data_IF_647794002699
#
_entry.id   IF_647794002699
#
_cell.length_a   1.000
_cell.length_b   1.000
_cell.length_c   1.000
_cell.angle_alpha   90.00
_cell.angle_beta   90.00
_cell.angle_gamma   90.00
#
_symmetry.space_group_name_H-M   'P 1'
#
loop_
_entity.id
_entity.type
_entity.pdbx_description
1 polymer ?
#
# COMPACT_ATOMS: atom_id res chain seq x y z
N UNK A 1 -0.95 6.78 -30.32
CA UNK A 1 -1.73 6.10 -29.49
C UNK A 1 -3.36 6.06 -29.32
N UNK A 2 -4.11 5.36 -29.85
CA UNK A 2 -5.49 5.67 -29.68
C UNK A 2 -5.69 5.63 -27.87
N UNK A 3 -6.63 6.96 -27.54
CA UNK A 3 -6.55 6.91 -26.06
C UNK A 3 -8.20 6.83 -25.73
N UNK A 4 -8.49 6.55 -24.53
CA UNK A 4 -9.91 6.03 -23.99
C UNK A 4 -10.73 7.84 -23.86
N UNK A 5 -12.16 7.97 -24.30
CA UNK A 5 -13.39 9.14 -24.18
C UNK A 5 -12.75 9.71 -22.89
N UNK A 6 -13.44 8.77 -21.64
CA UNK A 6 -12.22 9.53 -20.75
C UNK A 6 -11.27 10.34 -20.44
N UNK A 7 -10.46 9.43 -20.77
CA UNK A 7 -9.13 10.17 -20.78
C UNK A 7 -8.82 11.06 -21.51
N UNK A 8 -9.65 11.86 -23.01
CA UNK A 8 -9.55 12.43 -23.67
C UNK A 8 -10.05 13.68 -22.78
N UNK A 9 -11.60 13.44 -22.58
CA UNK A 9 -12.11 14.45 -21.63
C UNK A 9 -11.29 15.30 -20.59
N UNK A 10 -10.53 14.38 -20.27
CA UNK A 10 -9.44 15.06 -18.71
C UNK A 10 -8.56 15.67 -19.10
N UNK A 11 -7.78 15.12 -20.27
CA UNK A 11 -6.38 15.85 -20.49
C UNK A 11 -7.05 17.11 -21.88
N UNK A 12 -8.15 17.37 -22.14
CA UNK A 12 -8.53 18.85 -22.32
C UNK A 12 -9.00 19.66 -21.55
N UNK A 13 -8.74 19.47 -20.32
CA UNK A 13 -8.72 19.94 -19.25
C UNK A 13 -7.42 20.84 -18.76
N UNK A 14 -6.51 19.94 -19.34
CA UNK A 14 -5.07 20.20 -18.61
C UNK A 14 -4.40 21.09 -19.56
N UNK A 15 -3.96 21.73 -19.36
CA UNK A 15 -2.67 22.17 -20.27
C UNK A 15 -0.97 21.89 -20.52
N UNK A 16 -0.82 21.66 -21.49
CA UNK A 16 0.43 21.00 -21.40
C UNK A 16 1.81 22.22 -21.16
N UNK A 17 2.43 22.16 -20.36
CA UNK A 17 3.06 23.04 -20.15
C UNK A 17 2.78 24.07 -19.07
N UNK A 18 1.64 24.01 -18.39
CA UNK A 18 1.58 25.32 -17.65
C UNK A 18 2.20 24.35 -16.23
N UNK A 19 2.52 25.45 -16.20
CA UNK A 19 3.23 25.12 -14.33
C UNK A 19 2.09 25.53 -13.15
N UNK A 20 1.02 24.80 -12.92
CA UNK A 20 0.52 24.59 -12.24
C UNK A 20 0.75 25.33 -10.48
N UNK A 21 0.23 26.01 -9.46
CA UNK A 21 0.34 25.58 -8.52
C UNK A 21 -0.18 24.81 -7.71
N UNK A 22 0.50 24.47 -6.36
CA UNK A 22 -0.15 22.99 -5.56
C UNK A 22 -1.81 22.46 -5.34
N UNK A 23 -2.12 24.03 -5.40
CA UNK A 23 -3.62 24.11 -4.79
C UNK A 23 -4.54 23.80 -6.45
N UNK A 24 -4.10 24.37 -7.33
CA UNK A 24 -4.48 24.44 -8.39
C UNK A 24 -4.37 22.84 -9.06
N UNK A 25 -3.42 22.26 -8.91
CA UNK A 25 -3.26 20.58 -9.36
C UNK A 25 -4.05 20.04 -8.71
N UNK A 26 -3.96 19.97 -7.15
CA UNK A 26 -4.76 19.27 -6.09
C UNK A 26 -6.53 19.15 -6.93
N UNK A 27 -6.49 20.51 -7.23
CA UNK A 27 -7.95 20.75 -7.88
C UNK A 27 -8.72 19.87 -8.61
N UNK A 28 -7.99 19.79 -10.38
CA UNK A 28 -7.18 19.47 -11.40
C UNK A 28 -7.52 17.79 -10.98
N UNK A 29 -6.81 17.04 -9.94
CA UNK A 29 -6.57 15.81 -9.88
C UNK A 29 -8.18 15.14 -9.16
N UNK A 30 -8.66 16.31 -8.25
CA UNK A 30 -9.83 15.75 -7.64
C UNK A 30 -11.15 15.89 -8.84
N UNK A 31 -11.23 17.06 -9.50
CA UNK A 31 -12.34 16.65 -10.70
C UNK A 31 -11.83 15.42 -12.09
N UNK A 32 -10.75 15.73 -11.85
CA UNK A 32 -10.35 14.48 -12.90
C UNK A 32 -10.97 13.10 -12.35
N UNK A 33 -11.39 13.10 -11.06
CA UNK A 33 -11.73 11.76 -11.14
C UNK A 33 -12.95 11.19 -11.92
N UNK A 34 -12.66 9.34 -11.73
CA UNK A 34 -13.79 8.91 -13.37
C UNK A 34 -13.55 7.31 -12.28
N UNK A 35 -12.85 6.95 -11.37
CA UNK A 35 -13.33 5.54 -10.82
C UNK A 35 -14.47 5.89 -9.80
N UNK A 36 -15.29 4.87 -9.50
CA UNK A 36 -16.08 4.67 -8.51
C UNK A 36 -15.31 4.47 -7.19
N UNK A 37 -14.21 4.14 -7.26
CA UNK A 37 -13.51 3.62 -5.78
C UNK A 37 -12.49 4.72 -5.55
N UNK A 38 -11.97 4.85 -3.96
CA UNK A 38 -11.04 5.80 -3.61
C UNK A 38 -9.75 6.25 -4.67
N UNK A 39 -9.63 6.89 -5.55
CA UNK A 39 -8.19 7.06 -6.42
C UNK A 39 -6.45 7.25 -5.56
N UNK A 40 -6.12 6.69 -6.22
CA UNK A 40 -4.25 7.00 -5.30
C UNK A 40 -3.77 7.83 -6.50
N UNK A 41 -3.14 9.23 -5.42
CA UNK A 41 -2.64 10.10 -6.38
C UNK A 41 -1.25 9.76 -6.42
N UNK A 42 -0.26 9.88 -7.44
CA UNK A 42 1.12 9.15 -7.69
C UNK A 42 1.96 10.28 -8.21
N UNK A 43 2.97 10.93 -7.56
CA UNK A 43 3.71 11.68 -7.84
C UNK A 43 5.12 11.34 -8.91
N UNK A 44 4.90 11.66 -10.07
CA UNK A 44 6.65 11.57 -11.27
C UNK A 44 7.19 12.72 -11.18
N UNK A 45 8.28 12.26 -10.26
CA UNK A 45 9.81 12.92 -10.28
C UNK A 45 10.42 12.86 -11.11
N UNK A 46 11.03 13.51 -12.17
CA UNK A 46 12.07 13.57 -12.66
C UNK A 46 13.64 14.12 -12.03
N UNK A 47 14.13 13.07 -12.08
CA UNK A 47 15.34 13.04 -10.69
C UNK A 47 17.04 13.77 -11.44
N UNK A 48 16.68 13.48 -13.01
CA UNK A 48 18.10 14.30 -13.90
C UNK A 48 19.22 13.03 -13.47
N UNK A 49 19.71 11.60 -13.27
CA UNK A 49 20.36 11.42 -12.63
C UNK A 49 20.82 10.14 -13.50
N UNK A 50 22.28 9.75 -13.62
CA UNK A 50 22.11 8.69 -14.71
C UNK A 50 22.11 7.53 -14.10
N UNK A 51 20.97 6.35 -14.91
CA UNK A 51 20.96 5.56 -14.18
C UNK A 51 21.43 4.13 -14.46
N UNK A 52 22.90 4.11 -14.55
CA UNK A 52 23.73 3.27 -14.45
C UNK A 52 24.63 3.39 -13.49
N UNK A 53 24.97 4.54 -12.98
CA UNK A 53 25.22 4.29 -11.49
C UNK A 53 25.07 5.07 -10.53
N UNK A 54 23.55 5.64 -10.27
CA UNK A 54 23.74 6.37 -9.27
C UNK A 54 21.92 5.55 -9.11
N UNK A 55 21.29 4.53 -7.93
CA UNK A 55 20.14 4.27 -7.72
C UNK A 55 19.93 5.29 -6.77
N UNK A 56 19.03 5.78 -6.31
CA UNK A 56 18.19 6.47 -5.17
C UNK A 56 17.10 5.59 -4.59
N UNK A 57 17.66 5.18 -3.17
CA UNK A 57 17.02 4.37 -2.44
C UNK A 57 16.47 5.02 -1.45
N UNK A 58 15.19 5.24 -0.69
CA UNK A 58 14.60 6.18 0.60
C UNK A 58 13.20 5.41 0.58
N UNK A 59 13.02 5.29 2.13
CA UNK A 59 12.17 5.69 2.62
C UNK A 59 11.41 6.96 3.21
N UNK A 60 10.25 7.26 3.22
CA UNK A 60 9.75 8.38 4.01
C UNK A 60 8.37 8.57 4.74
N UNK A 61 8.63 9.06 5.69
CA UNK A 61 7.42 8.62 6.42
C UNK A 61 6.87 10.14 6.37
N UNK A 62 5.50 9.89 5.89
CA UNK A 62 4.31 11.04 4.92
C UNK A 62 3.86 11.53 6.34
N UNK A 63 3.91 13.04 6.69
CA UNK A 63 3.33 13.32 7.42
C UNK A 63 2.24 13.10 8.31
N UNK A 64 1.13 13.45 6.88
CA UNK A 64 -0.04 12.57 6.91
C UNK A 64 -0.86 11.74 6.83
N UNK A 65 0.66 10.27 6.69
CA UNK A 65 0.33 9.22 6.09
C UNK A 65 -0.41 8.89 4.39
N UNK A 66 -0.45 7.55 4.08
CA UNK A 66 -1.48 7.54 2.45
C UNK A 66 -2.55 7.23 2.71
N UNK A 67 -3.18 7.72 3.83
CA UNK A 67 -4.86 7.90 4.26
C UNK A 67 -5.79 6.33 4.26
N UNK A 68 -4.54 5.22 4.09
CA UNK A 68 -5.41 4.08 4.26
C UNK A 68 -5.10 2.93 5.54
N UNK A 69 -5.85 2.90 6.23
CA UNK A 69 -5.49 2.46 7.84
C UNK A 69 -5.06 1.78 7.17
N UNK A 70 -4.06 0.65 7.35
CA UNK A 70 -3.65 -0.62 7.08
C UNK A 70 -3.82 -1.46 8.32
N UNK A 71 -4.38 -2.55 8.00
CA UNK A 71 -4.83 -3.61 9.62
C UNK A 71 -3.48 -4.36 9.30
N UNK A 72 -2.74 -4.46 10.60
CA UNK A 72 -1.77 -5.02 10.52
C UNK A 72 -1.82 -6.51 11.60
N UNK A 73 -1.31 -7.30 11.11
CA UNK A 73 -1.23 -8.79 11.63
C UNK A 73 -0.42 -9.40 11.93
N UNK A 74 0.83 -9.55 13.05
CA UNK A 74 1.47 -10.29 13.86
C UNK A 74 1.44 -11.57 14.08
N UNK A 75 2.35 -12.39 13.41
CA UNK A 75 2.73 -13.83 13.79
C UNK A 75 3.91 -14.30 14.52
N UNK A 76 3.79 -14.23 16.25
CA UNK A 76 4.66 -14.52 17.36
C UNK A 76 4.05 -15.41 17.96
N UNK A 77 5.32 -16.42 18.86
CA UNK A 77 5.25 -17.00 19.71
C UNK A 77 5.63 -16.00 20.96
N UNK A 78 6.83 -15.39 20.58
CA UNK A 78 7.99 -14.89 21.99
C UNK A 78 7.67 -13.27 22.09
N UNK A 79 7.37 -12.03 20.98
CA UNK A 79 6.75 -11.01 21.19
C UNK A 79 5.58 -10.27 21.23
N UNK A 80 4.86 -11.18 21.73
CA UNK A 80 3.37 -10.85 21.30
C UNK A 80 3.06 -9.79 22.33
N UNK A 81 3.62 -9.23 23.47
CA UNK A 81 3.54 -8.00 24.04
C UNK A 81 3.95 -6.68 23.37
N UNK A 82 5.10 -6.53 22.88
CA UNK A 82 5.79 -5.90 21.69
C UNK A 82 5.22 -5.17 21.03
N UNK A 83 4.22 -6.44 20.09
CA UNK A 83 3.31 -6.17 19.25
C UNK A 83 2.25 -5.44 19.73
N UNK A 84 1.79 -6.05 20.76
CA UNK A 84 0.49 -5.00 20.69
C UNK A 84 0.72 -3.70 21.53
N UNK A 85 1.75 -3.47 22.32
CA UNK A 85 2.46 -2.21 22.59
C UNK A 85 2.66 -1.69 21.31
N UNK A 86 3.08 -2.07 20.41
CA UNK A 86 3.25 -1.25 18.69
C UNK A 86 2.23 -1.01 17.98
N UNK A 87 1.02 -1.29 18.66
CA UNK A 87 -0.25 -1.00 18.50
C UNK A 87 -0.61 -1.95 17.09
N UNK A 88 -0.47 -3.35 16.71
CA UNK A 88 -0.64 -4.42 15.73
C UNK A 88 -2.34 -4.38 16.42
N UNK A 89 -3.34 -4.44 15.21
CA UNK A 89 -4.43 -4.96 15.08
C UNK A 89 -4.79 -6.38 15.52
N UNK A 90 -3.74 -7.56 15.22
CA UNK A 90 -4.18 -8.84 15.60
C UNK A 90 -2.55 -9.64 16.33
N UNK A 91 -2.59 -9.91 16.97
CA UNK A 91 -1.50 -10.28 17.71
C UNK A 91 -1.57 -11.64 17.88
N UNK A 92 -1.04 -12.91 17.32
CA UNK A 92 -1.09 -14.37 18.02
C UNK A 92 -0.04 -15.66 16.95
N UNK A 93 -0.18 -16.32 17.50
CA UNK A 93 1.05 -17.42 17.30
C UNK A 93 -0.07 -18.87 16.13
N UNK A 94 -0.14 -20.00 16.80
CA UNK A 94 -0.57 -20.64 16.08
C UNK A 94 -2.05 -20.98 15.63
N UNK A 95 -2.75 -20.32 16.77
CA UNK A 95 -4.31 -20.31 16.45
C UNK A 95 -4.82 -19.12 15.69
N UNK A 96 -3.87 -18.32 15.45
CA UNK A 96 -4.01 -17.28 14.40
C UNK A 96 -3.83 -17.80 12.76
N UNK A 97 -2.92 -18.67 12.41
CA UNK A 97 -2.82 -19.53 11.35
C UNK A 97 -3.93 -19.87 11.13
N UNK A 98 -4.10 -21.10 12.46
CA UNK A 98 -5.52 -21.83 12.11
C UNK A 98 -7.09 -20.84 11.57
N UNK A 99 -6.86 -20.06 12.50
CA UNK A 99 -8.31 -18.95 11.94
C UNK A 99 -8.08 -18.23 10.19
N UNK A 100 -6.68 -18.00 10.13
CA UNK A 100 -6.92 -17.46 8.64
C UNK A 100 -6.88 -18.97 8.24
N UNK A 101 -6.53 -20.23 8.46
CA UNK A 101 -6.47 -21.12 7.37
C UNK A 101 -8.14 -21.84 7.12
N UNK A 102 -8.85 -21.62 8.17
CA UNK A 102 -10.56 -21.53 8.49
C UNK A 102 -11.21 -20.43 7.96
N UNK A 103 -10.44 -19.42 7.35
CA UNK A 103 -10.94 -18.18 6.20
C UNK A 103 -11.68 -17.03 7.82
N UNK A 104 -11.31 -17.52 8.83
CA UNK A 104 -12.32 -16.71 10.17
C UNK A 104 -11.28 -15.34 10.70
N UNK A 105 -10.47 -15.35 9.41
CA UNK A 105 -8.78 -13.84 9.99
C UNK A 105 -8.56 -13.94 8.26
N UNK A 106 -8.98 -12.76 7.95
CA UNK A 106 -8.95 -11.97 6.34
C UNK A 106 -8.76 -10.88 6.45
N UNK A 107 -9.38 -10.15 7.14
CA UNK A 107 -9.32 -8.60 7.09
C UNK A 107 -8.02 -7.96 7.58
N UNK A 108 -6.67 -8.02 7.31
CA UNK A 108 -5.65 -7.61 7.57
C UNK A 108 -5.06 -6.96 6.04
N UNK A 109 -3.86 -5.84 6.00
CA UNK A 109 -3.36 -5.59 4.37
C UNK A 109 -1.88 -6.00 4.40
N UNK A 110 -1.21 -5.94 6.22
CA UNK A 110 0.54 -6.51 6.40
C UNK A 110 0.12 -7.45 7.46
N UNK A 111 1.18 -8.58 6.89
CA UNK A 111 1.44 -9.28 8.05
C UNK A 111 2.72 -9.31 7.96
N UNK A 112 3.72 -9.54 9.40
CA UNK A 112 4.33 -9.88 10.12
C UNK A 112 4.93 -10.79 10.44
N UNK A 113 5.60 -11.52 10.54
CA UNK A 113 5.93 -12.52 11.00
C UNK A 113 7.24 -12.82 12.09
N UNK A 114 6.98 -13.08 12.83
CA UNK A 114 8.96 -14.43 13.76
C UNK A 114 9.33 -15.28 12.69
N UNK A 115 10.74 -15.31 12.54
CA UNK A 115 11.21 -16.59 11.55
C UNK A 115 11.19 -17.70 12.44
N UNK A 116 10.81 -17.80 13.95
CA UNK A 116 10.29 -18.88 14.62
C UNK A 116 8.88 -19.47 13.68
N UNK A 117 8.12 -18.41 13.61
CA UNK A 117 6.93 -19.27 13.04
C UNK A 117 6.71 -19.22 11.59
N UNK A 118 7.57 -18.71 10.73
CA UNK A 118 7.42 -18.89 9.13
C UNK A 118 7.15 -20.79 8.83
N UNK A 119 7.62 -21.58 9.30
CA UNK A 119 7.43 -23.08 8.61
C UNK A 119 6.25 -23.26 8.81
N UNK A 120 5.53 -22.61 9.98
CA UNK A 120 4.09 -22.73 10.08
C UNK A 120 3.19 -22.16 9.33
N UNK A 121 3.42 -20.43 9.12
CA UNK A 121 2.91 -19.77 8.00
C UNK A 121 3.12 -20.47 6.79
N UNK A 122 3.98 -21.00 6.56
CA UNK A 122 4.09 -22.16 5.14
C UNK A 122 2.78 -22.71 4.82
N UNK A 123 2.12 -23.26 5.49
CA UNK A 123 0.93 -23.94 5.16
C UNK A 123 -0.73 -23.15 4.80
N UNK A 124 -0.61 -21.99 5.48
CA UNK A 124 -1.37 -20.72 4.82
C UNK A 124 -0.90 -19.52 4.03
N UNK A 125 0.51 -19.83 3.40
CA UNK A 125 1.22 -19.06 2.52
C UNK A 125 0.52 -19.43 1.08
N UNK A 126 -0.07 -20.11 0.77
CA UNK A 126 -0.98 -20.63 -0.36
C UNK A 126 -2.36 -20.20 -0.62
N UNK A 127 -2.71 -19.28 0.83
CA UNK A 127 -3.68 -18.60 0.94
C UNK A 127 -3.57 -17.03 0.80
N UNK A 128 -2.48 -16.44 1.68
CA UNK A 128 -1.89 -15.45 1.53
C UNK A 128 -1.22 -14.62 0.24
N UNK A 129 -0.37 -15.77 -0.27
CA UNK A 129 0.14 -15.44 -1.65
C UNK A 129 -0.12 -14.98 -2.72
N UNK A 130 -1.39 -15.30 -3.05
CA UNK A 130 -2.00 -14.50 -4.35
C UNK A 130 -2.56 -13.17 -3.44
N UNK A 131 -2.76 -12.74 -2.50
CA UNK A 131 -3.04 -11.45 -1.91
C UNK A 131 -2.24 -10.84 -1.35
N UNK A 132 -1.10 -10.86 -1.77
CA UNK A 132 0.57 -10.17 -2.23
C UNK A 132 0.80 -9.44 -0.46
N UNK A 133 0.21 -10.63 0.51
CA UNK A 133 0.15 -10.74 2.31
C UNK A 133 1.46 -11.23 2.56
#
# INVERSE_FOLDING_TARGET
>A
MKRGKKYSAIAEKIEKNKLYEVEEALGLVKEGKVAKFDESVEVHVNLGIDNKKDQVRGSVVLPHGTGKVKKVAVITSTKTKEAEEAGADLVGAEELIEKIKNGKAGNFDVVVATPEMMPKLAQVAKILGPKGL
#
